data_IF_566448770386
#
_entry.id   IF_566448770386
#
_cell.length_a   1.000
_cell.length_b   1.000
_cell.length_c   1.000
_cell.angle_alpha   90.00
_cell.angle_beta   90.00
_cell.angle_gamma   90.00
#
_symmetry.space_group_name_H-M   'P 1'
#
loop_
_entity.id
_entity.type
_entity.pdbx_description
1 polymer ?
#
# COMPACT_ATOMS: atom_id res chain seq x y z
N UNK A 1 66.31 -41.29 -56.53
CA UNK A 1 64.57 -41.56 -56.47
C UNK A 1 64.00 -42.90 -56.14
N UNK A 2 63.68 -42.99 -54.93
CA UNK A 2 63.58 -44.37 -54.37
C UNK A 2 61.76 -44.38 -55.03
N UNK A 3 61.73 -45.83 -55.52
CA UNK A 3 60.62 -46.83 -55.91
C UNK A 3 60.05 -46.84 -54.22
N UNK A 4 58.17 -46.04 -54.53
CA UNK A 4 57.67 -46.22 -53.03
C UNK A 4 57.11 -47.75 -53.24
N UNK A 5 57.09 -48.23 -52.83
CA UNK A 5 56.41 -49.76 -52.71
C UNK A 5 55.06 -49.41 -52.71
N UNK A 6 54.16 -50.47 -52.74
CA UNK A 6 52.80 -50.50 -53.31
C UNK A 6 51.96 -50.24 -51.93
N UNK A 7 52.56 -50.66 -50.58
CA UNK A 7 52.18 -50.46 -49.55
C UNK A 7 52.15 -48.97 -48.90
N UNK A 8 53.27 -48.52 -49.40
CA UNK A 8 53.46 -47.07 -48.87
C UNK A 8 52.14 -46.02 -49.58
N UNK A 9 52.24 -46.18 -50.99
CA UNK A 9 50.97 -45.56 -51.19
C UNK A 9 49.38 -45.77 -50.94
N UNK A 10 49.56 -46.88 -50.32
CA UNK A 10 48.29 -47.31 -49.77
C UNK A 10 47.95 -46.66 -48.44
N UNK A 11 49.33 -46.35 -47.67
CA UNK A 11 48.98 -45.94 -46.35
C UNK A 11 48.75 -44.27 -46.68
N UNK A 12 49.66 -43.93 -47.78
CA UNK A 12 49.80 -42.44 -47.82
C UNK A 12 48.30 -41.67 -48.78
N UNK A 13 47.66 -42.53 -49.54
CA UNK A 13 46.21 -42.05 -49.71
C UNK A 13 45.35 -42.58 -48.54
N UNK A 14 45.56 -43.71 -47.54
CA UNK A 14 44.70 -43.89 -46.67
C UNK A 14 44.99 -42.87 -45.97
N UNK A 15 46.17 -42.29 -45.23
CA UNK A 15 46.13 -40.97 -44.44
C UNK A 15 46.11 -39.89 -44.57
N UNK A 16 46.17 -39.57 -45.94
CA UNK A 16 45.48 -39.05 -47.20
C UNK A 16 44.33 -38.21 -46.76
N UNK A 17 43.53 -39.36 -47.18
CA UNK A 17 41.95 -39.22 -46.62
C UNK A 17 41.22 -38.99 -45.46
N UNK A 18 41.90 -40.01 -44.49
CA UNK A 18 41.55 -39.86 -43.10
C UNK A 18 42.13 -38.00 -42.70
N UNK A 19 43.16 -37.44 -42.64
CA UNK A 19 43.12 -36.05 -42.63
C UNK A 19 42.37 -35.08 -43.27
N UNK A 20 42.13 -35.15 -44.99
CA UNK A 20 40.89 -35.02 -45.73
C UNK A 20 39.20 -34.55 -44.70
N UNK A 21 39.23 -35.73 -44.00
CA UNK A 21 38.14 -36.38 -43.56
C UNK A 21 37.99 -35.27 -42.31
N UNK A 22 39.02 -35.46 -41.64
CA UNK A 22 39.40 -34.36 -39.67
C UNK A 22 38.97 -33.44 -40.34
N UNK A 23 39.85 -32.77 -41.93
CA UNK A 23 39.62 -31.09 -41.91
C UNK A 23 38.23 -30.57 -42.48
N UNK A 24 37.70 -31.94 -43.09
CA UNK A 24 36.30 -31.37 -43.48
C UNK A 24 35.16 -31.10 -42.42
N UNK A 25 35.02 -32.03 -41.45
CA UNK A 25 34.17 -32.52 -40.42
C UNK A 25 34.49 -31.07 -39.57
N UNK A 26 35.92 -30.98 -39.14
CA UNK A 26 36.30 -30.04 -38.00
C UNK A 26 36.25 -28.90 -38.44
N UNK A 27 36.60 -28.12 -39.62
CA UNK A 27 36.85 -26.53 -40.01
C UNK A 27 35.26 -26.28 -41.06
N UNK A 28 34.48 -27.22 -41.79
CA UNK A 28 33.56 -27.19 -42.06
C UNK A 28 32.02 -27.45 -41.83
N UNK A 29 32.13 -28.79 -41.36
CA UNK A 29 30.42 -28.98 -40.78
C UNK A 29 30.42 -28.42 -39.06
N UNK A 30 31.40 -28.21 -38.31
CA UNK A 30 31.52 -27.99 -36.68
C UNK A 30 31.07 -26.59 -36.71
N UNK A 31 31.89 -25.29 -37.86
CA UNK A 31 30.98 -24.14 -37.44
C UNK A 31 30.00 -23.73 -38.50
N UNK A 32 29.57 -24.00 -39.05
CA UNK A 32 28.32 -23.98 -39.88
C UNK A 32 27.35 -24.48 -38.91
N UNK A 33 27.09 -25.42 -37.45
CA UNK A 33 26.02 -26.03 -36.77
C UNK A 33 26.38 -24.77 -35.88
N UNK A 34 27.85 -24.45 -35.54
CA UNK A 34 27.80 -23.53 -34.26
C UNK A 34 27.49 -22.23 -34.75
N UNK A 35 27.20 -21.78 -35.85
CA UNK A 35 27.12 -20.46 -36.69
C UNK A 35 25.52 -20.08 -36.43
N UNK A 36 24.74 -22.10 -36.40
CA UNK A 36 23.25 -21.55 -36.68
C UNK A 36 23.03 -21.59 -35.02
N UNK A 37 23.13 -22.34 -34.26
CA UNK A 37 22.86 -22.73 -32.91
C UNK A 37 23.21 -21.07 -32.13
N UNK A 38 24.21 -20.52 -32.36
CA UNK A 38 24.48 -19.11 -31.79
C UNK A 38 23.31 -18.05 -32.29
N UNK A 39 22.99 -18.19 -33.69
CA UNK A 39 21.97 -17.12 -33.98
C UNK A 39 20.62 -17.36 -33.51
N UNK A 40 20.39 -18.57 -33.21
CA UNK A 40 18.83 -19.03 -32.65
C UNK A 40 19.19 -18.66 -31.28
N UNK A 41 20.19 -18.94 -30.84
CA UNK A 41 20.36 -18.30 -29.40
C UNK A 41 20.10 -16.94 -28.88
N UNK A 42 21.06 -15.95 -29.62
CA UNK A 42 21.01 -14.69 -29.65
C UNK A 42 19.58 -14.27 -29.97
N UNK A 43 18.47 -15.09 -30.83
CA UNK A 43 17.12 -14.63 -30.63
C UNK A 43 16.04 -14.66 -29.74
N UNK A 44 16.22 -16.16 -29.36
CA UNK A 44 15.91 -16.67 -28.27
C UNK A 44 16.18 -15.63 -27.02
N UNK A 45 17.54 -15.24 -26.70
CA UNK A 45 18.00 -13.96 -25.65
C UNK A 45 17.63 -12.85 -25.59
N UNK A 46 17.67 -12.47 -27.28
CA UNK A 46 16.63 -11.23 -27.56
C UNK A 46 15.00 -11.32 -27.07
N UNK A 47 14.21 -11.99 -27.78
CA UNK A 47 13.02 -12.44 -27.33
C UNK A 47 12.52 -12.59 -25.84
N UNK A 48 13.70 -12.79 -24.73
CA UNK A 48 13.24 -13.12 -23.42
C UNK A 48 13.76 -11.58 -22.58
N UNK A 49 14.09 -11.07 -22.99
CA UNK A 49 14.82 -9.27 -22.47
C UNK A 49 13.70 -8.69 -22.73
N UNK A 50 12.84 -8.69 -24.67
CA UNK A 50 11.79 -8.16 -24.57
C UNK A 50 10.72 -8.18 -23.98
N UNK A 51 10.61 -9.59 -23.82
CA UNK A 51 9.04 -10.09 -22.74
C UNK A 51 9.42 -9.90 -21.31
N UNK A 52 10.63 -9.71 -20.92
CA UNK A 52 10.70 -9.18 -19.58
C UNK A 52 10.77 -7.71 -19.44
N UNK A 53 10.89 -6.49 -20.17
CA UNK A 53 10.93 -5.75 -20.26
C UNK A 53 9.23 -4.64 -20.64
N UNK A 54 8.79 -5.82 -21.31
CA UNK A 54 7.38 -5.38 -21.91
C UNK A 54 6.40 -5.50 -20.55
N UNK A 55 6.66 -7.11 -19.65
CA UNK A 55 6.32 -7.56 -18.43
C UNK A 55 6.59 -6.20 -17.14
N UNK A 56 7.59 -5.39 -17.16
CA UNK A 56 8.12 -4.75 -16.56
C UNK A 56 7.27 -3.53 -16.65
N UNK A 57 6.83 -2.75 -17.94
CA UNK A 57 6.09 -1.43 -18.29
C UNK A 57 4.73 -2.14 -18.26
N UNK A 58 4.43 -3.53 -17.82
CA UNK A 58 2.52 -3.48 -17.66
C UNK A 58 2.48 -3.14 -16.24
N UNK A 59 3.40 -4.31 -15.14
CA UNK A 59 3.64 -3.86 -14.17
C UNK A 59 3.66 -2.46 -13.54
N UNK A 60 4.39 -1.46 -14.15
CA UNK A 60 4.50 -0.03 -13.80
C UNK A 60 2.88 0.50 -13.79
N UNK A 61 2.33 0.49 -15.12
CA UNK A 61 1.19 0.94 -15.05
C UNK A 61 -0.06 0.68 -14.25
N UNK A 62 -0.17 -0.76 -14.23
CA UNK A 62 -1.34 -1.39 -13.20
C UNK A 62 -0.48 -0.89 -11.58
N UNK A 63 0.75 -0.43 -10.92
CA UNK A 63 1.36 -0.19 -9.79
C UNK A 63 0.82 1.38 -10.02
N UNK A 64 1.17 2.04 -11.18
CA UNK A 64 0.76 4.01 -11.28
C UNK A 64 -0.83 3.81 -10.85
N UNK A 65 -1.44 2.84 -11.08
CA UNK A 65 -2.96 3.04 -11.26
C UNK A 65 -3.80 2.62 -9.73
N UNK A 66 -2.61 1.60 -9.18
CA UNK A 66 -2.85 1.02 -7.52
C UNK A 66 -2.60 2.33 -6.86
N UNK A 67 -1.30 3.14 -7.03
CA UNK A 67 -0.92 4.23 -6.43
C UNK A 67 -2.11 5.32 -6.27
N UNK A 68 -2.26 5.64 -7.65
CA UNK A 68 -3.63 6.92 -7.68
C UNK A 68 -4.70 6.60 -7.29
N UNK A 69 -5.12 5.25 -7.32
CA UNK A 69 -6.07 4.99 -5.97
C UNK A 69 -5.97 4.75 -4.79
N UNK A 70 -5.28 4.74 -4.39
CA UNK A 70 -5.01 4.44 -2.88
C UNK A 70 -4.19 5.90 -2.68
N UNK A 71 -4.05 6.99 -3.43
CA UNK A 71 -4.08 8.57 -3.42
C UNK A 71 -5.24 9.17 -2.89
N UNK A 72 -6.44 8.17 -4.02
CA UNK A 72 -7.79 9.66 -3.87
C UNK A 72 -8.42 8.45 -3.22
N UNK A 73 -8.00 7.43 -2.62
CA UNK A 73 -8.82 7.23 -1.10
C UNK A 73 -8.68 7.77 0.01
N UNK A 74 -6.74 7.73 0.14
CA UNK A 74 -6.16 8.72 1.51
C UNK A 74 -7.04 10.17 1.48
N UNK A 75 -6.88 10.39 -0.27
CA UNK A 75 -7.49 12.42 0.05
C UNK A 75 -9.35 11.97 0.87
N UNK A 76 -10.01 11.14 0.42
CA UNK A 76 -11.36 10.80 0.83
C UNK A 76 -11.30 11.28 2.28
N UNK A 77 -10.53 9.84 2.96
CA UNK A 77 -10.10 9.73 3.92
C UNK A 77 -9.81 11.18 5.06
N UNK A 78 -8.81 12.04 4.59
CA UNK A 78 -7.99 13.02 4.92
C UNK A 78 -8.73 14.31 4.90
N UNK A 79 -9.97 14.05 3.61
CA UNK A 79 -11.18 15.11 3.89
C UNK A 79 -12.59 14.85 5.50
N UNK A 80 -12.34 13.68 5.72
CA UNK A 80 -13.25 13.21 7.14
C UNK A 80 -12.21 14.00 8.13
N UNK A 81 -10.77 14.24 8.75
CA UNK A 81 -10.04 14.50 9.85
C UNK A 81 -10.77 16.07 9.87
N UNK A 82 -10.28 16.36 11.13
CA UNK A 82 -10.77 17.64 11.88
C UNK A 82 -10.22 18.87 10.72
N UNK A 83 -10.52 20.20 10.53
CA UNK A 83 -9.86 20.77 9.90
C UNK A 83 -9.22 22.29 10.81
N UNK A 84 -8.33 21.32 11.30
CA UNK A 84 -7.85 22.43 12.37
C UNK A 84 -6.30 22.48 11.70
N UNK A 85 -5.47 23.40 12.13
CA UNK A 85 -4.06 23.91 11.82
C UNK A 85 -3.23 23.21 12.83
N UNK A 86 -3.66 23.62 13.91
CA UNK A 86 -3.11 23.14 15.75
C UNK A 86 -4.24 22.11 16.30
N UNK A 87 -3.60 21.34 16.93
CA UNK A 87 -4.27 20.62 18.34
C UNK A 87 -5.41 21.18 19.11
N UNK A 88 -4.68 22.74 19.25
CA UNK A 88 -5.70 23.56 20.64
C UNK A 88 -7.23 24.30 19.75
N UNK A 89 -6.96 24.56 18.67
CA UNK A 89 -8.04 25.30 17.70
C UNK A 89 -8.68 23.46 17.06
N UNK A 90 -8.28 22.36 17.07
CA UNK A 90 -8.61 20.80 16.85
C UNK A 90 -9.30 20.66 18.05
N UNK A 91 -9.54 20.61 18.87
CA UNK A 91 -9.63 21.00 20.47
C UNK A 91 -11.24 21.56 20.19
N UNK A 92 -10.98 22.84 20.08
CA UNK A 92 -12.20 24.11 19.70
C UNK A 92 -13.49 23.28 19.36
N UNK A 93 -12.74 23.17 17.82
CA UNK A 93 -13.46 22.63 16.82
C UNK A 93 -14.15 21.46 17.51
N UNK A 94 -13.83 20.31 18.03
CA UNK A 94 -14.24 19.33 18.46
C UNK A 94 -15.50 19.62 19.53
N UNK A 95 -14.96 20.20 20.35
CA UNK A 95 -16.24 20.51 21.24
C UNK A 95 -17.17 21.76 20.76
N UNK A 96 -16.65 22.17 19.93
CA UNK A 96 -18.01 22.89 19.10
C UNK A 96 -19.31 22.03 18.26
N UNK A 97 -18.75 21.01 17.57
CA UNK A 97 -19.05 20.15 16.90
C UNK A 97 -20.33 19.12 18.17
N UNK A 98 -19.39 18.69 19.33
CA UNK A 98 -20.21 18.11 20.15
C UNK A 98 -21.19 18.84 21.27
N UNK A 99 -20.83 20.05 21.27
CA UNK A 99 -22.12 21.24 22.03
C UNK A 99 -23.33 21.48 20.61
N UNK A 100 -23.12 21.18 19.32
CA UNK A 100 -23.99 21.11 18.63
C UNK A 100 -24.83 20.37 18.47
N UNK A 101 -24.11 19.22 18.61
CA UNK A 101 -24.96 17.54 18.51
C UNK A 101 -25.66 17.29 19.97
N UNK A 102 -25.19 17.82 21.20
CA UNK A 102 -25.79 17.75 22.03
C UNK A 102 -27.10 18.55 22.41
N UNK A 103 -26.87 19.66 22.03
CA UNK A 103 -28.03 20.68 21.74
C UNK A 103 -28.93 20.60 20.45
N UNK A 104 -28.53 19.90 19.27
CA UNK A 104 -29.91 19.29 18.30
C UNK A 104 -30.39 18.03 19.12
N UNK A 105 -29.94 17.28 20.05
CA UNK A 105 -30.38 15.58 20.71
C UNK A 105 -31.35 15.91 21.77
N UNK A 106 -31.09 17.49 22.19
CA UNK A 106 -31.50 17.65 23.29
C UNK A 106 -30.71 17.12 25.28
N UNK A 107 -29.37 16.74 24.87
CA UNK A 107 -28.76 16.67 25.91
C UNK A 107 -28.15 17.79 26.29
N UNK A 108 -28.03 17.66 27.68
CA UNK A 108 -27.07 18.56 28.29
C UNK A 108 -26.21 18.25 28.34
N UNK A 109 -24.87 19.39 28.01
CA UNK A 109 -23.35 19.05 28.32
C UNK A 109 -22.93 19.14 29.57
N UNK A 110 -22.49 18.98 30.33
CA UNK A 110 -22.51 19.17 31.98
C UNK A 110 -20.59 19.54 32.29
N UNK A 111 -19.75 18.43 31.45
CA UNK A 111 -18.99 18.93 31.72
C UNK A 111 -17.74 18.62 29.99
N UNK A 112 -17.14 19.39 29.54
CA UNK A 112 -16.21 19.22 28.39
C UNK A 112 -14.86 19.45 28.80
N UNK A 113 -13.44 18.32 28.88
CA UNK A 113 -12.53 19.06 29.40
C UNK A 113 -11.84 18.08 27.94
N UNK A 114 -10.47 19.01 27.33
CA UNK A 114 -9.70 18.98 26.05
C UNK A 114 -8.86 18.20 26.91
N UNK A 115 -8.42 16.90 26.52
CA UNK A 115 -7.28 16.09 27.08
C UNK A 115 -6.05 16.33 26.29
N UNK A 116 -4.49 16.15 27.04
CA UNK A 116 -3.45 16.50 26.38
C UNK A 116 -3.49 15.53 25.01
N UNK A 117 -3.01 16.03 23.36
CA UNK A 117 -2.79 15.80 22.62
C UNK A 117 -1.63 14.18 22.62
N UNK A 118 -1.80 13.57 22.12
CA UNK A 118 -1.35 12.36 21.42
C UNK A 118 -0.97 12.24 20.28
N UNK A 119 0.48 12.36 19.51
CA UNK A 119 0.99 12.59 18.33
C UNK A 119 0.96 11.18 18.40
N UNK A 120 0.02 10.49 16.94
CA UNK A 120 -0.26 9.25 16.56
C UNK A 120 0.59 9.18 15.29
N UNK A 121 1.52 8.51 15.07
CA UNK A 121 2.90 8.69 14.13
C UNK A 121 3.43 9.88 13.79
N UNK A 122 4.09 10.09 12.14
CA UNK A 122 4.91 11.13 11.88
C UNK A 122 3.83 12.45 11.66
N UNK A 123 2.71 11.64 11.24
CA UNK A 123 1.97 12.91 10.18
C UNK A 123 0.57 13.07 10.74
N UNK A 124 -0.18 12.58 12.02
CA UNK A 124 -1.40 12.68 12.43
C UNK A 124 -1.11 12.85 14.26
N UNK A 125 -1.67 14.16 14.40
CA UNK A 125 -2.32 14.29 15.77
C UNK A 125 -3.80 13.50 16.59
N UNK A 126 -3.45 12.86 17.63
CA UNK A 126 -4.74 12.73 17.54
C UNK A 126 -5.10 13.62 19.05
N UNK A 127 -6.18 14.06 18.87
CA UNK A 127 -6.96 15.04 20.04
C UNK A 127 -7.95 14.48 20.58
N UNK A 128 -8.56 14.40 21.76
CA UNK A 128 -9.13 14.11 22.42
C UNK A 128 -9.84 15.03 23.57
N UNK A 129 -11.49 15.30 23.63
CA UNK A 129 -12.11 15.73 24.36
C UNK A 129 -12.82 14.94 25.44
N UNK A 130 -12.74 15.18 26.76
CA UNK A 130 -13.31 14.59 27.72
C UNK A 130 -15.18 14.90 27.81
N UNK A 131 -16.22 14.17 27.61
CA UNK A 131 -17.62 14.95 28.05
C UNK A 131 -17.92 14.08 28.75
N UNK A 132 -18.89 14.97 29.90
CA UNK A 132 -19.80 14.40 30.55
C UNK A 132 -21.38 14.78 30.12
N UNK A 133 -22.45 14.20 29.71
CA UNK A 133 -23.95 14.21 29.42
C UNK A 133 -24.66 14.01 30.41
N UNK A 134 -25.69 14.70 30.41
CA UNK A 134 -27.13 14.58 31.48
C UNK A 134 -27.67 14.37 30.53
N UNK A 135 -28.83 13.45 30.44
CA UNK A 135 -30.03 12.77 29.96
C UNK A 135 -30.84 11.83 29.77
N UNK A 136 -31.70 11.49 29.25
CA UNK A 136 -32.63 10.37 29.58
C UNK A 136 -31.58 9.08 27.91
N UNK A 137 -31.83 8.20 28.30
CA UNK A 137 -31.28 7.14 27.36
C UNK A 137 -31.70 7.29 26.08
N UNK A 138 -32.56 7.44 25.79
CA UNK A 138 -33.15 7.61 24.16
C UNK A 138 -32.66 8.71 23.72
N UNK A 139 -32.31 10.12 24.45
CA UNK A 139 -31.49 11.47 23.84
C UNK A 139 -30.02 11.06 23.93
N UNK A 140 -29.39 10.30 24.68
CA UNK A 140 -28.11 9.73 24.47
C UNK A 140 -27.84 8.73 23.45
N UNK A 141 -28.43 8.32 23.19
CA UNK A 141 -28.46 7.15 22.14
C UNK A 141 -28.61 8.15 20.79
N UNK A 142 -29.35 8.88 20.83
CA UNK A 142 -29.61 9.73 19.04
C UNK A 142 -28.22 10.55 19.39
N UNK A 143 -27.78 11.22 20.44
CA UNK A 143 -26.48 11.94 19.99
C UNK A 143 -24.93 11.04 19.84
N UNK A 144 -25.53 9.83 20.32
CA UNK A 144 -23.98 8.63 20.51
C UNK A 144 -24.35 8.55 18.57
N UNK A 145 -25.73 8.11 17.92
CA UNK A 145 -25.89 8.20 16.39
C UNK A 145 -25.44 9.64 15.87
N UNK A 146 -25.37 10.66 16.43
CA UNK A 146 -24.99 12.13 15.37
C UNK A 146 -23.77 11.92 15.26
N UNK A 147 -22.79 11.49 16.24
CA UNK A 147 -21.69 11.45 16.64
C UNK A 147 -21.11 10.80 15.67
N UNK A 148 -21.45 9.29 15.34
CA UNK A 148 -21.27 8.33 14.56
C UNK A 148 -21.11 8.55 13.28
N UNK A 149 -22.53 9.24 13.05
CA UNK A 149 -23.00 9.71 11.43
C UNK A 149 -22.25 11.25 11.13
N UNK A 150 -21.35 11.71 11.89
CA UNK A 150 -21.10 12.95 11.38
C UNK A 150 -19.76 12.62 10.23
N UNK A 151 -20.34 13.95 9.38
CA UNK A 151 -19.01 13.75 8.13
C UNK A 151 -17.64 13.75 8.29
N UNK A 152 -17.19 14.52 9.56
CA UNK A 152 -15.80 14.22 9.99
C UNK A 152 -15.59 12.66 10.76
N UNK A 153 -14.51 12.32 11.02
CA UNK A 153 -13.93 10.69 11.53
C UNK A 153 -14.09 11.22 13.47
N UNK A 154 -14.87 11.05 13.67
CA UNK A 154 -15.12 11.10 15.36
C UNK A 154 -14.97 9.87 15.66
N UNK A 155 -13.96 9.50 16.93
CA UNK A 155 -13.97 8.09 17.81
C UNK A 155 -14.41 8.23 19.02
N UNK A 156 -15.77 7.77 19.12
CA UNK A 156 -15.70 7.57 21.07
C UNK A 156 -14.95 6.53 21.74
N UNK A 157 -14.19 6.93 23.05
CA UNK A 157 -13.66 6.10 23.96
C UNK A 157 -13.91 6.19 25.27
N UNK A 158 -13.71 5.35 25.71
CA UNK A 158 -13.64 5.64 27.28
C UNK A 158 -15.51 5.58 27.81
N UNK A 159 -16.57 5.11 27.24
CA UNK A 159 -17.84 5.37 27.62
C UNK A 159 -18.21 4.67 28.96
N UNK A 160 -18.42 5.26 29.35
CA UNK A 160 -18.93 4.85 31.33
C UNK A 160 -20.19 5.59 31.40
N UNK A 161 -21.06 4.56 32.36
CA UNK A 161 -22.42 5.35 32.24
C UNK A 161 -23.03 4.49 33.57
N UNK A 162 -22.67 6.33 34.19
CA UNK A 162 -23.20 5.95 36.16
C UNK A 162 -24.72 6.09 35.98
N UNK A 163 -25.42 5.18 36.68
CA UNK A 163 -26.52 5.60 37.13
C UNK A 163 -26.72 5.79 38.56
N UNK A 164 -27.63 6.98 38.66
CA UNK A 164 -27.26 8.28 40.00
C UNK A 164 -28.82 7.28 40.65
N UNK A 165 -28.68 6.50 41.68
CA UNK A 165 -29.68 5.85 42.39
C UNK A 165 -31.12 6.19 42.55
N UNK A 166 -31.73 7.25 42.17
CA UNK A 166 -32.83 7.87 42.39
C UNK A 166 -33.35 8.67 41.53
N UNK A 167 -32.49 8.96 40.42
CA UNK A 167 -33.14 9.54 38.80
C UNK A 167 -33.16 8.98 37.77
N UNK A 168 -34.53 9.06 36.47
CA UNK A 168 -34.19 8.51 35.67
C UNK A 168 -33.54 8.87 34.36
N UNK A 169 -32.60 10.16 35.09
CA UNK A 169 -31.33 10.53 34.06
C UNK A 169 -30.18 9.42 34.16
N UNK A 170 -29.26 9.66 33.16
CA UNK A 170 -28.26 8.81 32.73
C UNK A 170 -27.52 10.09 33.04
N UNK A 171 -26.14 9.95 33.62
CA UNK A 171 -25.05 10.45 33.53
C UNK A 171 -23.56 10.00 32.93
N UNK A 172 -23.87 9.61 31.07
CA UNK A 172 -22.47 9.29 30.76
C UNK A 172 -21.17 9.89 30.53
N UNK A 173 -20.06 9.10 30.60
CA UNK A 173 -19.25 9.88 30.69
C UNK A 173 -18.35 9.14 29.74
N UNK A 174 -17.69 9.62 28.34
CA UNK A 174 -17.19 9.33 27.14
C UNK A 174 -15.87 10.47 26.85
N UNK A 175 -14.89 9.71 26.35
CA UNK A 175 -14.18 10.56 25.32
C UNK A 175 -14.51 10.92 23.69
N UNK A 176 -14.23 11.76 22.91
CA UNK A 176 -14.17 11.98 22.09
C UNK A 176 -12.93 12.37 21.73
N UNK A 177 -12.50 11.91 20.34
CA UNK A 177 -11.39 11.75 19.91
C UNK A 177 -11.58 12.23 18.17
N UNK A 178 -10.72 13.33 17.84
CA UNK A 178 -11.04 13.68 16.24
C UNK A 178 -9.16 13.81 16.24
N UNK A 179 -9.07 13.51 14.82
CA UNK A 179 -7.81 13.60 14.39
C UNK A 179 -7.35 15.14 13.24
N UNK A 180 -6.06 15.40 13.72
CA UNK A 180 -5.67 16.24 12.59
C UNK A 180 -4.32 15.74 12.06
N UNK A 181 -3.72 16.12 11.10
CA UNK A 181 -3.08 16.32 10.41
C UNK A 181 -2.21 17.41 10.53
N UNK A 182 -0.39 16.98 10.43
CA UNK A 182 0.49 17.76 11.17
C UNK A 182 1.33 17.93 10.04
N UNK A 183 0.90 19.23 9.80
CA UNK A 183 1.97 19.98 8.29
C UNK A 183 2.97 19.99 8.36
#
# INVERSE_FOLDING_TARGET
>A
MKKLSKRDKRVLIGGGVLVVLYVVVFHLILPFYDAGNTVDGQLDQKKRILRAAVRTIQEREVHAAQVAEIDKVLAQYEQRLLDAPDATTAATQLDEIVRALAAENGVTLTKSNPLQERKTGDRYTKVTVQINLDGDLTKTTAFLHGLSAHSKFLLVENFSVSKFRLSSTLQPRMEVSGFIRLS
#
